data_IF_594915656775
#
_entry.id   IF_594915656775
#
_cell.length_a   1.000
_cell.length_b   1.000
_cell.length_c   1.000
_cell.angle_alpha   90.00
_cell.angle_beta   90.00
_cell.angle_gamma   90.00
#
_symmetry.space_group_name_H-M   'P 1'
#
loop_
_entity.id
_entity.type
_entity.pdbx_description
1 polymer ?
#
# COMPACT_ATOMS: atom_id res chain seq x y z
N UNK A 1 21.39 10.75 -13.97
CA UNK A 1 21.98 10.01 -12.64
C UNK A 1 21.22 9.06 -12.13
N UNK A 2 19.61 9.06 -11.79
CA UNK A 2 18.68 8.49 -11.21
C UNK A 2 18.31 6.74 -11.69
N UNK A 3 18.96 6.53 -13.06
CA UNK A 3 18.84 5.07 -13.35
C UNK A 3 20.33 4.08 -12.94
N UNK A 4 21.12 4.95 -12.46
CA UNK A 4 22.80 4.18 -11.84
C UNK A 4 22.20 3.51 -10.26
N UNK A 5 21.63 4.28 -9.85
CA UNK A 5 21.27 3.67 -8.44
C UNK A 5 20.34 2.77 -8.27
N UNK A 6 19.55 2.17 -9.07
CA UNK A 6 19.15 1.36 -8.73
C UNK A 6 19.25 -0.03 -9.45
N UNK A 7 20.49 0.06 -10.20
CA UNK A 7 21.47 -1.09 -10.61
C UNK A 7 22.32 -1.57 -9.86
N UNK A 8 22.51 -1.01 -8.36
CA UNK A 8 23.56 -1.58 -7.68
C UNK A 8 22.63 -2.28 -6.33
N UNK A 9 21.13 -1.99 -6.25
CA UNK A 9 20.13 -2.78 -5.23
C UNK A 9 19.92 -4.38 -5.51
N UNK A 10 19.86 -4.43 -6.86
CA UNK A 10 19.60 -5.41 -7.21
C UNK A 10 19.86 -7.79 -6.61
N UNK A 11 20.71 -7.49 -5.48
CA UNK A 11 20.74 -8.54 -4.96
C UNK A 11 20.46 -9.40 -3.66
N UNK A 12 19.54 -8.63 -3.30
CA UNK A 12 18.80 -9.01 -2.04
C UNK A 12 17.58 -10.47 -2.38
N UNK A 13 17.33 -10.05 -3.83
CA UNK A 13 15.85 -10.64 -4.16
C UNK A 13 16.47 -12.39 -4.88
N UNK A 14 17.18 -12.78 -4.78
CA UNK A 14 17.77 -14.25 -5.57
C UNK A 14 17.32 -15.37 -4.87
N UNK A 15 16.12 -16.32 -4.75
CA UNK A 15 16.24 -17.19 -3.89
C UNK A 15 15.43 -16.38 -2.79
N UNK A 16 14.03 -16.43 -2.83
CA UNK A 16 13.17 -17.06 -2.50
C UNK A 16 12.54 -18.09 -3.42
N UNK A 17 12.63 -19.34 -3.28
CA UNK A 17 11.88 -20.83 -3.40
C UNK A 17 10.86 -20.56 -2.97
N UNK A 18 9.66 -20.97 -3.63
CA UNK A 18 8.38 -20.52 -2.74
C UNK A 18 8.45 -22.04 -1.38
N UNK A 19 8.68 -20.97 -0.15
CA UNK A 19 8.55 -22.12 0.98
C UNK A 19 7.58 -23.10 0.75
N UNK A 20 7.59 -24.16 0.69
CA UNK A 20 6.62 -24.86 0.52
C UNK A 20 6.14 -24.54 2.62
N UNK A 21 4.87 -24.36 2.74
CA UNK A 21 4.51 -24.54 3.90
C UNK A 21 4.31 -25.62 4.36
N UNK A 22 5.46 -25.93 5.14
CA UNK A 22 5.29 -27.44 5.92
C UNK A 22 5.55 -26.77 7.42
N UNK A 23 4.55 -26.02 7.82
CA UNK A 23 4.43 -25.98 9.49
C UNK A 23 5.26 -27.21 10.24
N UNK A 24 5.67 -26.43 11.49
CA UNK A 24 5.39 -26.67 12.96
C UNK A 24 5.89 -25.78 13.51
N UNK A 25 5.44 -24.65 13.49
CA UNK A 25 5.95 -23.59 15.06
C UNK A 25 6.19 -24.07 16.09
N UNK A 26 7.53 -24.46 16.27
CA UNK A 26 8.32 -24.64 17.58
C UNK A 26 7.66 -22.98 18.29
N UNK A 27 7.32 -23.14 18.94
CA UNK A 27 7.05 -22.02 20.26
C UNK A 27 8.62 -22.04 20.97
N UNK A 28 9.52 -21.36 20.36
CA UNK A 28 10.31 -20.70 21.26
C UNK A 28 9.69 -19.81 21.90
N UNK A 29 10.39 -19.40 23.38
CA UNK A 29 10.09 -18.61 24.18
C UNK A 29 10.06 -17.08 23.89
N UNK A 30 9.02 -16.20 24.01
CA UNK A 30 9.25 -14.89 23.66
C UNK A 30 10.47 -14.47 24.04
N UNK A 31 11.32 -13.69 23.16
CA UNK A 31 12.04 -13.25 23.85
C UNK A 31 11.86 -11.84 24.63
N UNK A 32 12.58 -11.77 26.10
CA UNK A 32 12.59 -10.56 26.56
C UNK A 32 12.83 -9.41 26.17
N UNK A 33 13.22 -8.81 24.75
CA UNK A 33 13.26 -7.97 24.36
C UNK A 33 11.95 -7.52 23.55
N UNK A 34 11.07 -8.28 23.45
CA UNK A 34 9.92 -7.59 22.69
C UNK A 34 8.82 -7.83 23.50
N UNK A 35 8.92 -6.80 24.69
CA UNK A 35 7.67 -5.95 25.26
C UNK A 35 6.47 -5.12 24.67
N UNK A 36 7.26 -4.73 23.87
CA UNK A 36 6.30 -3.77 22.57
C UNK A 36 6.37 -3.89 21.45
N UNK A 37 6.15 -5.54 21.35
CA UNK A 37 5.93 -6.02 19.74
C UNK A 37 4.23 -5.77 19.95
N UNK A 38 3.51 -5.27 18.73
CA UNK A 38 2.00 -4.93 17.99
C UNK A 38 1.69 -6.11 18.38
N UNK A 39 -0.13 -5.79 18.76
CA UNK A 39 -0.89 -7.26 19.18
C UNK A 39 -0.75 -7.77 17.47
N UNK A 40 -1.03 -8.99 17.85
CA UNK A 40 -0.89 -10.26 16.73
C UNK A 40 -2.22 -9.58 15.87
N UNK A 41 -2.24 -9.65 14.75
CA UNK A 41 -3.89 -9.45 13.72
C UNK A 41 -4.27 -11.01 13.78
N UNK A 42 -5.53 -10.69 13.64
CA UNK A 42 -6.18 -12.53 12.90
C UNK A 42 -5.86 -12.70 11.79
N UNK A 43 -5.38 -13.88 11.72
CA UNK A 43 -4.67 -14.86 10.13
C UNK A 43 -5.55 -14.53 9.23
N UNK A 44 -5.14 -14.54 7.97
CA UNK A 44 -6.22 -14.92 7.06
C UNK A 44 -6.73 -16.12 6.60
N UNK A 45 -7.69 -15.98 5.90
CA UNK A 45 -8.02 -17.39 6.09
C UNK A 45 -6.97 -18.33 4.68
N UNK A 46 -7.56 -20.15 5.06
CA UNK A 46 -6.53 -20.56 4.21
C UNK A 46 -6.32 -19.96 2.54
N UNK A 47 -5.84 -20.41 2.02
CA UNK A 47 -5.48 -20.75 0.06
C UNK A 47 -6.70 -21.20 -0.33
N UNK A 48 -6.66 -22.27 0.04
CA UNK A 48 -7.92 -23.27 -0.09
C UNK A 48 -9.45 -22.57 -0.09
N UNK A 49 -9.34 -21.60 0.71
CA UNK A 49 -10.63 -20.90 1.11
C UNK A 49 -10.58 -19.40 0.18
N UNK A 50 -9.33 -19.32 0.04
CA UNK A 50 -9.60 -18.16 -1.50
C UNK A 50 -10.27 -18.69 -2.60
N UNK A 51 -11.25 -17.89 -2.29
CA UNK A 51 -12.55 -18.22 -3.47
C UNK A 51 -12.15 -18.23 -5.22
N UNK A 52 -12.32 -19.33 -5.45
CA UNK A 52 -12.34 -19.56 -6.94
C UNK A 52 -13.57 -18.54 -7.79
N UNK A 53 -14.40 -18.15 -7.05
CA UNK A 53 -15.40 -17.32 -7.35
C UNK A 53 -15.03 -16.06 -7.39
N UNK A 54 -14.06 -15.14 -6.88
CA UNK A 54 -13.47 -13.54 -7.00
C UNK A 54 -12.50 -13.85 -8.23
N UNK A 55 -11.78 -14.56 -9.00
CA UNK A 55 -10.51 -14.42 -9.61
C UNK A 55 -11.32 -14.93 -10.92
N UNK A 56 -12.50 -15.88 -10.79
CA UNK A 56 -13.20 -16.25 -11.94
C UNK A 56 -14.02 -15.16 -12.74
N UNK A 57 -15.04 -14.39 -11.52
CA UNK A 57 -15.66 -13.08 -11.90
C UNK A 57 -14.48 -11.81 -11.96
N UNK A 58 -13.29 -11.96 -12.08
CA UNK A 58 -12.68 -10.49 -11.96
C UNK A 58 -11.55 -10.58 -12.69
N UNK A 59 -11.56 -9.19 -13.47
CA UNK A 59 -10.79 -8.86 -14.96
C UNK A 59 -9.08 -8.78 -14.36
N UNK A 60 -8.40 -9.03 -14.94
CA UNK A 60 -7.69 -8.83 -14.14
C UNK A 60 -6.39 -8.44 -15.99
N UNK A 61 -5.74 -7.22 -15.35
CA UNK A 61 -4.54 -6.98 -16.59
C UNK A 61 -3.04 -7.25 -15.70
N UNK A 62 -2.53 -7.06 -16.91
CA UNK A 62 -0.90 -7.53 -16.81
C UNK A 62 -0.11 -6.43 -16.21
N UNK A 63 0.35 -6.32 -14.45
CA UNK A 63 1.03 -6.01 -14.34
C UNK A 63 2.00 -4.22 -14.94
N UNK A 64 1.82 -3.32 -15.09
CA UNK A 64 2.77 -2.02 -15.92
C UNK A 64 4.48 -2.76 -15.59
N UNK A 65 5.23 -2.65 -16.24
CA UNK A 65 6.77 -2.57 -15.98
C UNK A 65 7.50 -4.15 -16.00
N UNK A 66 6.21 -4.95 -16.07
CA UNK A 66 6.73 -6.69 -15.97
C UNK A 66 7.10 -7.58 -16.83
N UNK A 67 8.29 -7.77 -17.50
CA UNK A 67 8.26 -7.87 -18.92
C UNK A 67 8.04 -9.26 -18.76
N UNK A 68 7.89 -9.62 -20.01
CA UNK A 68 7.71 -11.24 -20.34
C UNK A 68 8.35 -11.71 -21.61
N UNK A 69 9.74 -12.61 -21.62
CA UNK A 69 10.36 -13.08 -22.68
C UNK A 69 10.15 -14.14 -22.91
N UNK A 70 10.35 -14.48 -24.19
CA UNK A 70 10.30 -16.08 -24.73
C UNK A 70 9.31 -16.97 -23.95
N UNK A 71 8.03 -16.52 -23.99
CA UNK A 71 6.72 -17.17 -23.47
C UNK A 71 6.88 -18.17 -22.40
N UNK A 72 8.05 -17.81 -21.29
CA UNK A 72 8.07 -18.63 -20.31
C UNK A 72 8.49 -17.68 -19.06
N UNK A 73 9.45 -16.44 -19.35
CA UNK A 73 10.18 -16.17 -18.39
C UNK A 73 9.52 -14.57 -18.16
N UNK A 74 9.25 -14.51 -16.70
CA UNK A 74 9.16 -12.88 -16.17
C UNK A 74 9.81 -12.36 -15.74
N UNK A 75 9.94 -11.23 -15.64
CA UNK A 75 10.99 -9.90 -14.91
C UNK A 75 10.43 -8.96 -14.30
N UNK A 76 9.84 -8.70 -12.78
CA UNK A 76 9.43 -8.16 -12.48
C UNK A 76 8.19 -8.49 -11.11
N UNK A 77 7.31 -7.58 -10.74
CA UNK A 77 6.26 -8.10 -10.00
C UNK A 77 6.64 -7.70 -9.01
N UNK A 78 6.03 -8.07 -7.91
CA UNK A 78 6.04 -7.38 -6.22
C UNK A 78 5.53 -8.58 -5.17
N UNK A 79 6.67 -8.76 -4.43
CA UNK A 79 7.98 -8.58 -4.95
C UNK A 79 8.65 -8.94 -6.12
N UNK A 80 9.73 -7.71 -6.52
CA UNK A 80 10.26 -8.10 -8.16
C UNK A 80 11.16 -9.58 -8.07
N UNK A 81 11.03 -10.01 -8.72
CA UNK A 81 11.54 -11.50 -8.81
C UNK A 81 11.53 -11.47 -10.85
N UNK A 82 12.66 -12.88 -10.76
CA UNK A 82 13.20 -13.29 -11.99
C UNK A 82 12.69 -15.11 -11.99
N UNK A 83 11.39 -14.92 -12.75
CA UNK A 83 10.62 -16.13 -12.62
C UNK A 83 10.64 -16.90 -13.69
N UNK A 84 10.50 -18.31 -14.03
CA UNK A 84 10.59 -19.11 -15.04
C UNK A 84 8.77 -19.71 -14.78
N UNK A 85 8.01 -19.46 -15.75
CA UNK A 85 6.35 -19.45 -15.39
C UNK A 85 6.68 -21.40 -15.59
N UNK A 86 5.57 -21.95 -14.71
CA UNK A 86 5.54 -23.68 -15.23
C UNK A 86 4.59 -23.52 -16.24
N UNK A 87 4.83 -24.66 -17.11
CA UNK A 87 4.16 -24.98 -18.44
C UNK A 87 2.97 -24.65 -18.27
N UNK A 88 1.24 -24.90 -17.55
CA UNK A 88 0.74 -24.74 -17.46
C UNK A 88 0.16 -23.75 -16.90
N UNK A 89 1.17 -22.46 -16.62
CA UNK A 89 0.61 -21.01 -16.30
C UNK A 89 0.71 -20.79 -17.97
N UNK A 90 1.92 -20.93 -18.81
CA UNK A 90 1.91 -19.48 -19.50
C UNK A 90 0.90 -19.45 -20.65
N UNK A 91 0.25 -20.26 -20.86
CA UNK A 91 -0.57 -20.35 -22.12
C UNK A 91 -1.75 -19.05 -21.67
N UNK A 92 -2.05 -19.05 -20.16
CA UNK A 92 -2.95 -17.61 -19.99
C UNK A 92 -2.07 -16.39 -19.13
N UNK A 93 -0.76 -16.91 -19.07
CA UNK A 93 0.36 -15.49 -19.45
C UNK A 93 0.35 -14.42 -20.50
N UNK A 94 0.74 -15.67 -21.60
CA UNK A 94 0.49 -15.03 -22.40
C UNK A 94 -0.35 -13.83 -22.94
N UNK A 95 -1.83 -14.78 -23.11
CA UNK A 95 -3.09 -14.05 -23.47
C UNK A 95 -3.55 -12.73 -22.60
N UNK A 96 -2.95 -12.84 -21.22
CA UNK A 96 -2.96 -11.49 -20.11
C UNK A 96 -2.06 -11.03 -20.38
N UNK A 97 -0.90 -11.47 -20.66
CA UNK A 97 0.04 -10.17 -21.49
C UNK A 97 -0.01 -9.43 -22.73
N UNK A 98 -0.43 -9.91 -23.77
CA UNK A 98 -1.01 -9.48 -25.01
C UNK A 98 -1.95 -8.66 -24.12
N UNK A 99 -3.43 -8.72 -23.56
CA UNK A 99 -4.17 -8.18 -23.10
C UNK A 99 -4.06 -7.10 -22.31
N UNK A 100 -2.47 -6.93 -21.75
CA UNK A 100 -2.15 -5.86 -21.07
C UNK A 100 -2.98 -5.10 -19.70
N UNK A 101 -3.90 -3.85 -19.68
CA UNK A 101 -4.45 -3.22 -19.00
C UNK A 101 -6.11 -3.42 -19.20
N UNK A 102 -6.04 -4.11 -20.73
CA UNK A 102 -7.67 -3.98 -21.17
C UNK A 102 -8.18 -5.61 -20.26
N UNK A 103 -7.48 -6.13 -19.94
CA UNK A 103 -7.63 -7.36 -19.31
C UNK A 103 -7.99 -8.30 -19.50
N UNK A 104 -8.30 -9.50 -18.77
CA UNK A 104 -8.77 -11.03 -19.05
C UNK A 104 -9.36 -11.48 -18.29
N UNK A 105 -10.16 -11.72 -18.05
CA UNK A 105 -11.49 -12.87 -17.43
C UNK A 105 -10.68 -13.85 -17.48
N UNK A 106 -10.25 -15.09 -16.42
CA UNK A 106 -10.40 -16.19 -16.36
C UNK A 106 -11.58 -17.35 -16.31
N UNK A 107 -11.45 -18.12 -17.32
CA UNK A 107 -12.69 -19.22 -17.79
C UNK A 107 -13.16 -20.09 -17.14
N UNK A 108 -11.77 -20.68 -17.41
CA UNK A 108 -11.55 -22.33 -17.09
C UNK A 108 -10.89 -22.53 -15.70
N UNK A 109 -11.04 -23.57 -15.11
CA UNK A 109 -10.57 -24.22 -14.14
C UNK A 109 -8.61 -23.99 -14.32
N UNK A 110 -8.61 -24.11 -15.03
CA UNK A 110 -6.75 -23.96 -15.32
C UNK A 110 -6.76 -22.47 -15.90
N UNK A 111 -7.11 -21.39 -16.24
CA UNK A 111 -6.92 -20.18 -16.08
C UNK A 111 -7.09 -19.32 -14.70
N UNK A 112 -8.15 -19.76 -14.00
CA UNK A 112 -8.24 -19.57 -12.79
C UNK A 112 -6.81 -19.96 -11.42
N UNK A 113 -6.42 -21.01 -11.52
CA UNK A 113 -5.32 -21.35 -11.44
C UNK A 113 -3.85 -20.83 -11.88
N UNK A 114 -3.96 -20.65 -12.77
CA UNK A 114 -2.84 -19.60 -13.00
C UNK A 114 -3.24 -18.07 -12.93
N UNK A 115 -4.36 -18.00 -12.86
CA UNK A 115 -4.56 -16.54 -12.64
C UNK A 115 -3.89 -16.11 -11.09
N UNK A 116 -4.33 -17.09 -10.21
CA UNK A 116 -3.93 -17.46 -8.69
C UNK A 116 -1.94 -17.55 -8.74
N UNK A 117 -1.69 -17.88 -9.67
CA UNK A 117 -0.66 -17.83 -9.74
C UNK A 117 0.35 -16.49 -10.12
N UNK A 118 -0.40 -16.16 -10.83
CA UNK A 118 0.28 -14.81 -11.37
C UNK A 118 -0.21 -13.68 -10.48
N UNK A 119 -1.02 -13.57 -9.79
CA UNK A 119 -1.68 -12.86 -8.69
C UNK A 119 -0.39 -12.96 -7.55
N UNK A 120 -0.27 -13.93 -7.41
CA UNK A 120 0.24 -13.63 -6.34
C UNK A 120 2.30 -13.60 -5.89
N UNK A 121 2.43 -13.50 -7.52
CA UNK A 121 3.67 -13.15 -7.78
C UNK A 121 3.67 -11.21 -8.17
N UNK A 122 2.66 -10.80 -7.66
CA UNK A 122 2.51 -9.61 -8.34
C UNK A 122 3.00 -9.53 -10.14
N UNK A 123 2.50 -10.34 -10.72
CA UNK A 123 2.82 -10.24 -12.40
C UNK A 123 1.34 -9.69 -12.96
N UNK A 124 0.24 -9.75 -11.98
CA UNK A 124 -1.13 -9.70 -12.43
C UNK A 124 -1.57 -8.72 -11.52
N UNK A 125 -2.73 -8.12 -11.53
CA UNK A 125 -3.80 -6.78 -10.46
C UNK A 125 -5.11 -7.20 -11.51
N UNK A 126 -5.74 -7.26 -10.35
CA UNK A 126 -7.18 -7.89 -10.49
C UNK A 126 -7.43 -6.19 -10.65
N UNK A 127 -8.54 -5.51 -12.27
CA UNK A 127 -8.75 -4.10 -12.06
C UNK A 127 -9.84 -3.62 -11.13
N UNK A 128 -10.06 -2.84 -10.69
CA UNK A 128 -10.63 -1.66 -9.95
C UNK A 128 -11.97 -1.43 -10.97
N UNK A 129 -13.26 -2.42 -10.76
CA UNK A 129 -14.44 -1.91 -11.80
C UNK A 129 -15.38 -2.12 -11.00
N UNK A 130 -16.44 -0.79 -10.86
CA UNK A 130 -17.65 -0.84 -10.10
C UNK A 130 -18.32 -2.32 -10.71
N UNK A 131 -18.76 -2.91 -9.21
CA UNK A 131 -19.87 -3.83 -9.37
C UNK A 131 -21.44 -3.42 -8.86
N UNK A 132 -21.68 -2.80 -8.53
CA UNK A 132 -22.97 -2.10 -8.06
C UNK A 132 -23.29 -0.97 -7.01
N UNK A 133 -24.11 -0.87 -6.14
CA UNK A 133 -24.36 -0.11 -5.28
C UNK A 133 -23.61 -0.95 -3.91
N UNK A 134 -22.74 -0.43 -3.40
CA UNK A 134 -21.91 -0.35 -1.90
C UNK A 134 -22.72 -0.02 -0.61
N UNK A 135 -23.37 -1.52 -0.43
CA UNK A 135 -23.97 -1.13 1.13
C UNK A 135 -23.32 -1.79 2.24
N UNK A 136 -21.95 -2.30 2.36
CA UNK A 136 -21.25 -2.90 3.07
C UNK A 136 -20.13 -1.95 3.83
N UNK A 137 -20.29 -1.04 3.56
CA UNK A 137 -18.99 0.03 3.46
C UNK A 137 -19.43 1.07 4.30
N UNK A 138 -19.04 1.63 5.73
CA UNK A 138 -18.74 2.93 6.38
C UNK A 138 -17.34 3.43 6.35
N UNK A 139 -17.89 5.01 5.45
CA UNK A 139 -16.59 5.88 5.56
C UNK A 139 -16.38 6.83 6.90
N UNK A 140 -15.24 6.75 7.61
CA UNK A 140 -14.31 7.51 8.51
C UNK A 140 -13.54 8.63 8.14
N UNK A 141 -14.09 9.95 8.56
CA UNK A 141 -13.04 10.93 8.42
C UNK A 141 -12.70 11.40 9.90
N UNK A 142 -11.33 11.54 9.85
CA UNK A 142 -10.76 12.09 11.28
C UNK A 142 -10.58 13.58 10.59
N UNK A 143 -10.93 14.36 11.69
CA UNK A 143 -10.39 15.73 11.73
C UNK A 143 -9.97 16.34 12.80
N UNK A 144 -8.79 17.58 12.67
CA UNK A 144 -8.63 18.42 13.68
C UNK A 144 -8.43 19.78 12.70
N UNK A 145 -9.04 20.58 13.47
CA UNK A 145 -9.27 22.30 13.01
C UNK A 145 -9.85 22.69 11.63
N UNK A 146 -9.51 21.73 10.64
CA UNK A 146 -9.70 21.61 9.02
C UNK A 146 -11.11 21.80 8.38
N UNK A 147 -11.92 22.39 9.42
CA UNK A 147 -13.12 22.42 8.90
C UNK A 147 -13.63 22.88 6.78
N UNK A 148 -12.94 23.59 6.45
CA UNK A 148 -13.21 23.83 5.18
C UNK A 148 -12.67 23.21 4.45
N UNK A 149 -11.44 22.23 4.62
CA UNK A 149 -11.00 21.06 3.88
C UNK A 149 -11.95 19.89 4.27
N UNK A 150 -12.82 19.84 5.38
CA UNK A 150 -13.99 19.02 5.82
C UNK A 150 -15.21 19.34 4.83
N UNK A 151 -15.45 20.48 4.57
CA UNK A 151 -16.61 20.28 3.36
C UNK A 151 -16.49 19.82 2.38
N UNK A 152 -15.05 20.41 1.81
CA UNK A 152 -14.88 19.73 -0.35
C UNK A 152 -15.00 18.18 0.34
N UNK A 153 -14.16 17.56 1.77
CA UNK A 153 -14.21 16.08 1.75
C UNK A 153 -15.76 15.59 1.74
N UNK A 154 -16.58 16.15 2.26
CA UNK A 154 -17.84 15.30 2.57
C UNK A 154 -18.60 15.69 0.77
N UNK A 155 -18.61 16.27 0.34
CA UNK A 155 -18.96 16.91 -0.37
C UNK A 155 -18.77 16.21 -2.03
N UNK A 156 -17.23 15.34 -1.73
CA UNK A 156 -16.73 14.74 -2.67
C UNK A 156 -17.43 13.62 -2.30
N UNK A 157 -17.87 13.11 -0.97
CA UNK A 157 -18.23 11.24 -0.99
C UNK A 157 -20.01 11.09 -1.35
N UNK A 158 -20.08 12.72 -0.79
CA UNK A 158 -21.72 12.57 -1.58
C UNK A 158 -22.19 11.38 -2.56
N UNK A 159 -21.12 11.19 -3.92
CA UNK A 159 -21.79 10.59 -4.70
C UNK A 159 -22.31 9.41 -4.17
N UNK A 160 -21.08 8.36 -3.56
CA UNK A 160 -21.52 7.45 -3.45
C UNK A 160 -22.66 6.83 -2.54
N UNK A 161 -23.50 8.24 -1.51
CA UNK A 161 -24.25 7.79 -0.59
C UNK A 161 -24.39 6.91 0.63
N UNK A 162 -22.97 6.67 1.03
CA UNK A 162 -22.26 5.82 1.96
C UNK A 162 -22.90 6.50 3.31
N UNK A 163 -22.73 5.33 4.76
CA UNK A 163 -22.73 6.69 5.87
C UNK A 163 -21.19 6.44 5.91
N UNK A 164 -21.54 7.92 6.40
CA UNK A 164 -20.08 8.60 6.55
C UNK A 164 -20.02 9.46 8.67
N UNK A 165 -19.26 9.25 9.38
CA UNK A 165 -18.52 9.18 10.34
C UNK A 165 -17.47 10.45 10.40
N UNK A 166 -17.59 11.56 10.52
CA UNK A 166 -16.57 12.81 11.32
C UNK A 166 -16.41 12.32 12.27
N UNK A 167 -15.00 12.15 12.77
CA UNK A 167 -14.42 12.31 14.45
C UNK A 167 -13.37 13.42 14.20
N UNK A 168 -14.11 14.47 15.44
CA UNK A 168 -13.55 15.67 15.90
C UNK A 168 -12.27 15.21 16.78
N UNK A 169 -11.13 15.15 16.78
CA UNK A 169 -10.36 15.32 17.34
C UNK A 169 -9.56 16.33 18.56
N UNK A 170 -11.00 16.96 19.40
CA UNK A 170 -10.91 17.58 20.16
C UNK A 170 -10.65 19.08 19.64
N UNK A 171 -10.95 19.58 18.29
CA UNK A 171 -11.05 20.80 17.92
C UNK A 171 -10.72 22.33 18.72
N UNK A 172 -10.51 23.06 18.71
CA UNK A 172 -10.53 24.12 19.27
C UNK A 172 -12.22 24.80 18.85
N UNK A 173 -12.80 25.47 20.48
CA UNK A 173 -14.59 25.70 20.04
C UNK A 173 -14.77 26.43 18.76
N UNK A 174 -13.88 27.49 18.13
CA UNK A 174 -14.30 27.91 16.95
C UNK A 174 -14.50 27.14 15.66
N UNK A 175 -13.53 26.03 15.64
CA UNK A 175 -13.27 24.88 14.30
C UNK A 175 -14.41 24.26 14.59
N UNK A 176 -14.29 23.73 15.90
CA UNK A 176 -15.37 22.38 16.41
C UNK A 176 -16.83 22.90 15.96
N UNK A 177 -17.26 23.99 15.96
CA UNK A 177 -18.94 24.51 15.39
C UNK A 177 -18.53 24.60 14.06
N UNK A 178 -17.51 24.54 13.66
CA UNK A 178 -17.57 24.45 12.03
C UNK A 178 -17.85 23.34 11.60
N UNK A 179 -17.39 22.63 12.04
CA UNK A 179 -16.95 20.53 11.92
C UNK A 179 -18.65 20.22 12.06
N UNK A 180 -18.66 20.87 13.35
CA UNK A 180 -20.47 20.01 13.65
C UNK A 180 -21.50 20.52 12.63
N UNK A 181 -21.31 22.33 11.63
CA UNK A 181 -21.94 22.49 10.89
C UNK A 181 -21.66 21.70 9.68
N UNK A 182 -20.55 21.59 9.03
CA UNK A 182 -20.44 20.88 7.89
C UNK A 182 -20.57 19.34 8.10
N UNK A 183 -20.72 18.99 9.26
CA UNK A 183 -21.14 17.41 9.24
C UNK A 183 -22.49 16.97 9.25
N UNK A 184 -23.36 18.05 9.94
CA UNK A 184 -24.66 18.09 9.29
C UNK A 184 -25.51 18.33 8.32
N UNK A 185 -24.46 19.26 7.41
CA UNK A 185 -25.29 20.04 6.37
C UNK A 185 -24.96 18.37 5.36
N UNK A 186 -24.10 17.61 5.52
CA UNK A 186 -23.82 16.28 5.07
C UNK A 186 -24.53 15.52 5.67
N UNK A 187 -24.89 15.00 6.37
CA UNK A 187 -25.77 14.11 7.25
C UNK A 187 -24.77 13.02 7.56
N UNK A 188 -23.57 13.96 7.97
CA UNK A 188 -22.59 12.54 8.44
C UNK A 188 -22.99 12.70 10.24
N UNK A 189 -22.59 11.66 10.46
CA UNK A 189 -22.59 11.22 12.15
C UNK A 189 -21.18 11.67 12.76
N UNK A 190 -21.29 12.46 13.76
CA UNK A 190 -20.36 13.13 14.18
C UNK A 190 -19.96 12.66 15.79
N UNK A 191 -18.52 12.73 16.10
CA UNK A 191 -17.99 12.02 16.84
C UNK A 191 -16.88 13.39 17.86
N UNK A 192 -17.72 13.93 19.06
CA UNK A 192 -16.40 14.53 19.26
C UNK A 192 -15.50 14.07 20.38
N UNK A 193 -14.23 13.77 20.03
CA UNK A 193 -13.33 13.70 21.25
C UNK A 193 -12.87 14.35 22.47
N UNK A 194 -13.28 14.11 23.45
CA UNK A 194 -12.87 14.82 24.48
C UNK A 194 -11.26 15.33 24.64
N UNK A 195 -10.34 14.68 24.22
CA UNK A 195 -8.57 14.99 23.93
C UNK A 195 -8.53 14.90 22.80
N UNK A 196 -7.60 15.73 22.42
CA UNK A 196 -6.17 15.65 20.62
C UNK A 196 -5.79 14.01 21.09
N UNK A 197 -5.55 13.53 20.28
CA UNK A 197 -4.67 11.99 20.52
C UNK A 197 -4.16 11.62 18.73
N UNK A 198 -4.34 12.41 18.31
CA UNK A 198 -3.95 12.38 17.00
C UNK A 198 -4.74 11.18 16.04
N UNK A 199 -4.52 11.31 14.41
CA UNK A 199 -5.23 10.94 13.64
C UNK A 199 -5.33 9.46 13.60
N UNK A 200 -4.43 8.49 14.47
CA UNK A 200 -4.36 6.77 14.80
C UNK A 200 -5.83 6.94 15.57
N UNK A 201 -5.72 7.51 16.74
CA UNK A 201 -6.82 7.54 17.72
C UNK A 201 -8.54 7.78 17.37
N UNK A 202 -8.20 8.89 16.39
CA UNK A 202 -9.75 9.49 16.06
C UNK A 202 -9.93 8.11 14.45
N UNK A 203 -8.99 7.62 14.05
CA UNK A 203 -9.80 6.58 13.20
C UNK A 203 -10.31 5.64 14.05
N UNK A 204 -9.68 5.03 15.09
CA UNK A 204 -9.58 4.18 15.69
C UNK A 204 -11.14 4.21 16.25
N UNK A 205 -11.55 5.68 16.99
CA UNK A 205 -12.86 5.94 17.41
C UNK A 205 -13.94 5.71 16.44
N UNK A 206 -13.57 6.05 15.23
CA UNK A 206 -14.82 5.95 13.78
C UNK A 206 -14.86 4.66 13.69
N UNK A 207 -13.79 3.75 13.73
CA UNK A 207 -13.74 2.28 13.39
C UNK A 207 -15.09 1.70 14.00
N UNK A 208 -14.79 1.78 15.73
CA UNK A 208 -15.75 1.01 17.10
C UNK A 208 -16.65 2.01 16.92
N UNK A 209 -17.39 3.12 16.05
CA UNK A 209 -18.60 3.41 15.99
C UNK A 209 -19.44 2.92 14.51
N UNK A 210 -18.19 2.09 14.08
CA UNK A 210 -18.94 1.68 12.74
C UNK A 210 -19.15 0.54 12.77
N UNK A 211 -20.14 -0.87 12.36
CA UNK A 211 -20.48 -2.14 12.36
C UNK A 211 -20.46 -2.43 11.04
N UNK A 212 -20.16 -1.72 10.52
CA UNK A 212 -19.58 -2.47 8.55
C UNK A 212 -18.58 -3.55 8.59
N UNK A 213 -18.63 -4.31 7.85
CA UNK A 213 -17.53 -5.26 7.90
C UNK A 213 -16.29 -5.02 6.73
N UNK A 214 -16.22 -3.71 6.20
CA UNK A 214 -15.65 -3.04 5.98
C UNK A 214 -15.83 -1.40 6.27
N UNK A 215 -14.43 -0.86 6.46
CA UNK A 215 -14.34 0.69 6.97
C UNK A 215 -13.29 1.47 5.53
N UNK A 216 -13.92 2.38 5.30
CA UNK A 216 -13.65 3.35 4.56
C UNK A 216 -13.12 4.63 5.37
N UNK A 217 -11.34 5.02 5.20
CA UNK A 217 -10.85 5.64 6.08
C UNK A 217 -10.29 6.81 5.00
N UNK A 218 -10.80 8.10 5.09
CA UNK A 218 -10.46 9.30 4.12
C UNK A 218 -9.93 10.76 5.16
N UNK A 219 -8.82 11.14 4.93
CA UNK A 219 -8.52 12.32 5.58
C UNK A 219 -8.97 13.38 5.57
N UNK A 220 -9.84 14.69 5.79
CA UNK A 220 -10.25 15.64 5.74
C UNK A 220 -9.60 16.85 4.67
N UNK A 221 -8.51 16.42 4.19
CA UNK A 221 -7.78 17.47 3.19
C UNK A 221 -7.95 16.42 1.95
N UNK A 222 -8.95 15.20 1.76
CA UNK A 222 -9.14 14.24 0.56
C UNK A 222 -10.27 14.88 -0.20
N UNK A 223 -9.93 15.10 -1.40
CA UNK A 223 -11.37 14.95 -2.72
C UNK A 223 -11.50 14.36 -3.25
N UNK A 224 -12.36 12.97 -3.09
CA UNK A 224 -12.27 11.70 -3.25
C UNK A 224 -12.85 11.63 -4.83
N UNK A 225 -12.94 10.21 -5.61
CA UNK A 225 -13.12 10.74 -6.93
C UNK A 225 -14.98 9.58 -6.89
N UNK A 226 -15.92 10.14 -7.57
CA UNK A 226 -17.18 9.99 -7.60
C UNK A 226 -17.39 8.69 -7.29
N UNK A 227 -16.83 7.49 -7.50
CA UNK A 227 -16.47 6.20 -7.87
C UNK A 227 -15.70 5.74 -6.96
N UNK A 228 -14.63 5.61 -6.09
CA UNK A 228 -13.36 4.98 -5.36
C UNK A 228 -14.10 4.53 -4.87
N UNK A 229 -14.82 4.32 -3.79
CA UNK A 229 -15.93 3.39 -3.09
C UNK A 229 -16.04 1.62 -3.98
N UNK A 230 -16.95 2.35 -4.69
CA UNK A 230 -17.77 1.38 -5.53
C UNK A 230 -17.12 0.73 -6.89
N UNK A 231 -15.46 1.23 -6.86
CA UNK A 231 -14.66 0.24 -7.47
C UNK A 231 -13.27 -0.44 -7.00
N UNK A 232 -13.16 0.05 -5.70
CA UNK A 232 -11.87 -0.79 -4.71
C UNK A 232 -12.68 -1.83 -3.92
N UNK A 233 -13.80 -1.57 -3.55
CA UNK A 233 -14.90 -2.57 -2.68
C UNK A 233 -14.76 -4.08 -3.45
N UNK A 234 -15.03 -4.13 -4.44
CA UNK A 234 -15.12 -5.68 -5.20
C UNK A 234 -13.47 -5.96 -5.38
N UNK A 235 -12.76 -5.56 -4.88
CA UNK A 235 -11.23 -6.03 -4.46
C UNK A 235 -11.24 -6.73 -3.55
N UNK A 236 -11.80 -6.29 -2.61
CA UNK A 236 -11.84 -7.07 -1.01
C UNK A 236 -12.88 -8.35 -0.78
N UNK A 237 -13.34 -8.61 -2.34
CA UNK A 237 -14.20 -9.76 -2.68
C UNK A 237 -13.15 -11.33 -2.78
N UNK A 238 -11.55 -10.58 -2.76
CA UNK A 238 -10.59 -11.67 -2.46
C UNK A 238 -10.41 -11.87 -0.99
N UNK A 239 -10.95 -12.94 -0.30
CA UNK A 239 -10.77 -13.42 1.35
C UNK A 239 -9.29 -12.45 2.19
N UNK A 240 -8.38 -13.21 1.10
CA UNK A 240 -6.79 -12.70 1.78
C UNK A 240 -6.42 -11.56 1.64
N UNK A 241 -7.74 -10.17 1.30
CA UNK A 241 -7.37 -8.71 0.84
C UNK A 241 -7.68 -8.20 1.92
N UNK A 242 -6.95 -7.51 3.01
CA UNK A 242 -7.32 -6.74 3.92
C UNK A 242 -7.49 -5.20 4.09
N UNK A 243 -6.71 -4.81 2.76
CA UNK A 243 -6.80 -3.31 2.27
C UNK A 243 -6.86 -2.89 1.24
N UNK A 244 -6.99 -2.12 0.56
CA UNK A 244 -7.01 -1.54 -0.92
C UNK A 244 -7.07 -0.19 -0.88
N UNK A 245 -6.05 0.97 -1.14
CA UNK A 245 -5.87 2.16 -1.16
C UNK A 245 -6.00 2.43 -3.41
N UNK A 246 -6.73 3.47 -3.14
CA UNK A 246 -6.23 4.64 -4.54
C UNK A 246 -5.17 5.25 -4.48
N UNK A 247 -4.73 5.80 -5.77
CA UNK A 247 -4.01 6.54 -5.45
C UNK A 247 -4.07 7.86 -5.71
N UNK A 248 -3.24 8.64 -4.34
CA UNK A 248 -3.84 9.92 -4.15
C UNK A 248 -2.34 11.02 -4.36
N UNK A 249 -3.04 12.01 -5.59
CA UNK A 249 -2.29 13.21 -6.12
C UNK A 249 -2.43 14.09 -5.27
N UNK A 250 -1.31 15.12 -5.21
CA UNK A 250 -1.51 16.38 -4.79
C UNK A 250 -2.55 17.40 -6.02
N UNK A 251 -3.75 17.89 -5.56
CA UNK A 251 -4.38 18.58 -5.55
C UNK A 251 -3.51 20.45 -6.07
N UNK A 252 -3.04 20.58 -7.22
CA UNK A 252 -2.16 21.99 -7.25
C UNK A 252 -2.60 22.69 -7.79
N UNK A 253 -3.22 23.89 -7.28
CA UNK A 253 -4.03 25.12 -7.83
C UNK A 253 -3.15 26.22 -7.76
N UNK A 254 -2.17 26.20 -7.87
CA UNK A 254 -0.94 27.23 -7.54
C UNK A 254 0.20 26.87 -8.75
N UNK A 255 1.12 27.76 -8.45
CA UNK A 255 2.66 27.69 -9.12
C UNK A 255 3.67 28.01 -8.56
N UNK A 256 3.47 27.61 -6.45
CA UNK A 256 4.96 27.94 -6.31
C UNK A 256 5.52 26.88 -6.42
N UNK A 257 6.88 27.22 -5.91
CA UNK A 257 7.62 26.15 -6.01
C UNK A 257 7.77 25.06 -5.00
N UNK A 258 7.14 24.94 -3.89
CA UNK A 258 6.53 23.95 -3.01
C UNK A 258 4.92 23.21 -4.25
N UNK A 259 4.15 23.74 -4.75
CA UNK A 259 3.33 23.20 -5.43
C UNK A 259 3.59 22.19 -6.25
N UNK A 260 4.79 22.61 -7.52
CA UNK A 260 5.49 22.30 -8.04
C UNK A 260 6.30 20.92 -7.79
N UNK A 261 6.58 21.57 -6.18
CA UNK A 261 7.34 19.72 -5.75
C UNK A 261 6.32 19.08 -5.59
N UNK A 262 4.89 19.10 -5.09
CA UNK A 262 4.47 18.32 -4.20
C UNK A 262 3.75 17.34 -5.60
N UNK A 263 3.14 18.19 -6.82
CA UNK A 263 2.68 17.73 -7.52
C UNK A 263 3.49 16.14 -8.62
N UNK A 264 5.15 16.44 -8.26
CA UNK A 264 5.68 15.37 -8.94
C UNK A 264 6.36 14.74 -7.64
N UNK A 265 5.80 15.16 -6.30
CA UNK A 265 7.24 14.16 -5.14
C UNK A 265 6.17 13.98 -4.10
N UNK A 266 5.06 14.35 -4.05
CA UNK A 266 4.03 14.02 -2.95
C UNK A 266 4.60 12.76 -2.42
N UNK A 267 4.21 12.73 -0.94
CA UNK A 267 4.08 12.09 -0.05
C UNK A 267 3.35 10.74 0.09
N UNK A 268 2.46 11.47 -0.49
CA UNK A 268 1.24 10.31 -0.71
C UNK A 268 0.77 9.23 -1.98
N UNK A 269 1.72 10.33 -2.79
CA UNK A 269 1.39 9.44 -3.92
C UNK A 269 2.60 8.24 -3.61
N UNK A 270 1.85 7.23 -4.28
CA UNK A 270 2.96 5.70 -4.32
C UNK A 270 3.41 5.37 -5.70
N UNK A 271 2.58 6.37 -7.03
CA UNK A 271 3.02 6.35 -8.23
C UNK A 271 1.55 5.60 -8.98
N UNK A 272 1.95 5.29 -10.54
CA UNK A 272 1.30 5.01 -11.04
C UNK A 272 1.09 3.61 -11.64
N UNK A 273 2.06 2.63 -10.60
CA UNK A 273 1.75 1.04 -11.01
C UNK A 273 1.08 0.39 -10.19
N UNK A 274 0.24 -0.72 -10.45
CA UNK A 274 -0.37 -1.31 -9.58
C UNK A 274 0.59 -2.27 -8.53
N UNK A 275 0.67 -2.49 -7.39
CA UNK A 275 1.49 -3.46 -6.40
C UNK A 275 0.56 -4.00 -5.57
N UNK A 276 0.87 -5.61 -5.25
CA UNK A 276 0.90 -6.16 -4.15
C UNK A 276 1.69 -5.58 -2.87
N UNK A 277 1.39 -4.98 -1.73
CA UNK A 277 2.31 -3.80 -1.07
C UNK A 277 2.60 -4.80 0.00
N UNK A 278 4.13 -4.71 -0.45
CA UNK A 278 5.31 -5.27 0.45
C UNK A 278 6.57 -5.10 0.80
N UNK A 279 7.02 -4.99 2.05
CA UNK A 279 7.73 -4.43 3.01
C UNK A 279 8.76 -4.70 1.74
N UNK A 280 10.00 -3.56 1.44
CA UNK A 280 11.09 -3.61 1.06
C UNK A 280 10.91 -3.57 -1.10
N UNK A 281 9.85 -3.66 -1.37
CA UNK A 281 9.01 -3.03 -2.54
C UNK A 281 9.07 -1.44 -2.96
N UNK A 282 8.53 -0.83 -4.16
CA UNK A 282 8.43 0.42 -4.37
C UNK A 282 7.01 0.55 -3.54
N UNK A 283 5.90 0.06 -3.51
CA UNK A 283 5.14 0.31 -2.70
C UNK A 283 4.60 0.03 -1.26
N UNK A 284 5.64 -0.01 -0.19
CA UNK A 284 6.04 -1.06 0.89
C UNK A 284 5.24 -0.97 1.59
N UNK A 285 4.36 0.05 1.66
CA UNK A 285 3.33 0.56 2.66
C UNK A 285 1.79 1.37 1.85
N UNK A 286 0.95 1.82 2.56
CA UNK A 286 0.54 2.51 2.26
C UNK A 286 -0.64 3.69 3.02
N UNK A 287 -0.51 4.72 2.85
CA UNK A 287 -1.03 5.88 3.45
C UNK A 287 -2.72 5.72 4.11
N UNK A 288 -3.05 5.66 5.07
CA UNK A 288 -4.84 6.06 5.67
C UNK A 288 -5.44 6.75 5.15
N UNK A 289 -4.48 7.91 4.45
CA UNK A 289 -5.12 9.76 3.93
C UNK A 289 -6.71 8.93 3.33
N UNK A 290 -6.32 7.55 2.50
CA UNK A 290 -7.54 7.10 1.59
C UNK A 290 -7.14 5.39 1.71
N UNK A 291 -7.92 4.46 1.98
CA UNK A 291 -7.63 3.08 2.22
C UNK A 291 -9.31 2.61 2.58
N UNK A 292 -9.58 1.53 1.63
CA UNK A 292 -10.69 0.75 2.96
C UNK A 292 -10.03 -0.49 3.47
N UNK A 293 -10.66 -0.95 4.29
CA UNK A 293 -10.32 -2.09 5.09
C UNK A 293 -10.88 -3.19 5.63
N UNK A 294 -10.75 -4.42 5.66
CA UNK A 294 -11.51 -5.25 5.81
C UNK A 294 -11.77 -5.78 7.28
N UNK A 295 -12.66 -5.24 8.21
CA UNK A 295 -12.23 -5.25 9.60
C UNK A 295 -12.05 -6.46 10.53
N UNK A 296 -12.22 -7.28 10.02
CA UNK A 296 -12.24 -8.90 10.02
C UNK A 296 -10.63 -9.02 10.04
N UNK A 297 -9.72 -8.35 9.17
CA UNK A 297 -8.12 -8.09 9.23
C UNK A 297 -7.63 -7.35 10.18
N UNK A 298 -7.81 -6.97 11.13
CA UNK A 298 -7.38 -5.92 11.92
C UNK A 298 -7.84 -6.07 13.30
N UNK A 299 -6.80 -5.80 14.20
CA UNK A 299 -6.81 -5.79 15.36
C UNK A 299 -7.94 -4.61 16.56
N UNK A 300 -8.18 -5.14 17.84
CA UNK A 300 -8.64 -3.98 18.40
C UNK A 300 -7.80 -3.52 19.69
N UNK A 301 -7.32 -2.23 19.82
CA UNK A 301 -7.61 -0.96 18.47
C UNK A 301 -6.71 -1.71 17.17
N UNK A 302 -7.51 -0.76 16.31
CA UNK A 302 -6.75 -1.51 14.68
C UNK A 302 -5.45 -0.23 15.02
N UNK A 303 -5.38 0.98 14.88
CA UNK A 303 -4.56 1.84 15.44
C UNK A 303 -3.60 1.55 16.48
N UNK A 304 -2.31 1.74 16.70
CA UNK A 304 -1.48 1.73 17.92
C UNK A 304 -1.89 3.58 18.67
N UNK A 305 -2.50 3.39 19.70
CA UNK A 305 -2.49 4.06 20.98
C UNK A 305 -1.18 4.88 21.21
N UNK A 306 -1.44 6.00 20.98
CA UNK A 306 -0.06 6.75 21.03
C UNK A 306 1.00 6.89 19.58
N UNK A 307 0.80 5.96 18.88
CA UNK A 307 1.99 6.05 17.94
C UNK A 307 1.21 7.35 16.99
N UNK A 308 1.79 8.39 17.02
CA UNK A 308 1.18 9.68 16.49
C UNK A 308 1.68 10.33 14.99
N UNK A 309 2.07 9.43 14.83
CA UNK A 309 2.76 8.71 13.08
C UNK A 309 3.58 7.58 12.95
N UNK A 310 2.93 7.30 11.72
CA UNK A 310 3.61 5.84 11.00
C UNK A 310 2.56 4.78 11.91
N UNK A 311 1.36 4.89 12.05
CA UNK A 311 0.46 4.61 12.46
C UNK A 311 -0.03 3.57 11.42
N UNK A 312 -0.09 4.09 9.85
CA UNK A 312 -0.24 4.09 8.59
C UNK A 312 0.45 2.73 8.26
N UNK A 313 1.52 2.92 8.07
CA UNK A 313 2.73 1.90 8.40
C UNK A 313 2.82 1.01 8.96
N UNK A 314 2.41 1.02 10.60
CA UNK A 314 2.71 0.35 11.49
C UNK A 314 1.91 -0.63 11.21
N UNK A 315 0.39 -0.49 10.75
CA UNK A 315 -0.64 -1.23 10.58
C UNK A 315 -0.64 -1.99 9.09
N UNK A 316 -0.13 -1.46 8.20
CA UNK A 316 -0.02 -2.08 6.61
C UNK A 316 1.25 -3.14 7.14
N UNK A 317 2.37 -3.16 8.01
CA UNK A 317 3.50 -4.15 8.31
C UNK A 317 2.74 -5.15 8.92
N UNK A 318 2.00 -4.85 9.84
CA UNK A 318 1.26 -6.14 10.98
C UNK A 318 0.36 -6.74 9.60
N UNK A 319 -0.21 -6.36 8.79
CA UNK A 319 -1.15 -6.72 7.77
C UNK A 319 0.14 -7.89 6.85
N UNK A 320 0.96 -7.51 6.61
CA UNK A 320 2.36 -8.33 5.86
C UNK A 320 2.77 -9.35 6.73
N UNK A 321 3.00 -8.93 8.14
CA UNK A 321 3.19 -10.21 9.01
C UNK A 321 2.78 -10.80 9.23
N UNK A 322 1.39 -10.60 9.17
CA UNK A 322 0.13 -11.69 9.44
C UNK A 322 0.09 -12.72 8.59
N UNK A 323 0.40 -11.97 7.28
CA UNK A 323 -0.16 -13.20 6.10
C UNK A 323 -1.30 -12.39 5.14
N UNK A 324 -1.41 -10.81 5.50
CA UNK A 324 -2.62 -10.82 4.50
C UNK A 324 -2.03 -9.61 3.32
N UNK A 325 -2.75 -9.83 2.42
CA UNK A 325 -2.61 -9.05 1.13
C UNK A 325 -2.95 -8.08 1.35
N UNK A 326 -2.26 -6.63 1.00
CA UNK A 326 -2.72 -5.59 0.82
C UNK A 326 -2.57 -5.09 -0.67
N UNK A 327 -3.28 -3.87 -1.12
CA UNK A 327 -3.35 -3.89 -2.44
C UNK A 327 -3.34 -2.14 -3.16
N UNK A 328 -2.59 -2.26 -3.85
CA UNK A 328 -2.66 -0.18 -4.41
C UNK A 328 -3.34 -0.38 -5.58
N UNK A 329 -4.50 0.39 -5.52
CA UNK A 329 -5.13 0.64 -7.06
C UNK A 329 -4.82 1.85 -7.30
N UNK A 330 -3.65 1.80 -8.29
CA UNK A 330 -3.81 3.59 -8.88
C UNK A 330 -4.44 4.04 -10.09
N UNK A 331 -5.54 3.07 -10.66
CA UNK A 331 -6.65 3.47 -11.57
C UNK A 331 -7.38 4.04 -11.08
N UNK A 332 -7.82 3.94 -10.06
CA UNK A 332 -8.68 4.77 -8.91
C UNK A 332 -7.41 5.97 -8.56
N UNK A 333 -7.81 7.40 -8.37
CA UNK A 333 -7.11 7.98 -8.60
C UNK A 333 -8.27 9.23 -6.97
N UNK A 334 -8.07 9.57 -6.03
CA UNK A 334 -8.11 10.74 -5.24
C UNK A 334 -7.31 11.81 -4.85
N UNK A 335 -7.47 13.01 -4.29
CA UNK A 335 -6.71 14.27 -4.49
C UNK A 335 -7.10 14.89 -3.29
N UNK A 336 -5.26 15.09 -2.87
CA UNK A 336 -5.22 15.20 -1.59
C UNK A 336 -4.68 17.27 -1.06
N UNK A 337 -5.47 18.10 -0.55
CA UNK A 337 -5.21 19.58 -0.54
C UNK A 337 -3.84 19.36 -0.61
N UNK A 338 -2.77 20.38 -1.45
CA UNK A 338 -1.16 20.74 -1.35
C UNK A 338 -1.35 22.06 -0.20
N UNK A 339 -0.71 21.82 0.86
CA UNK A 339 -0.06 23.00 1.69
C UNK A 339 1.02 23.63 1.35
N UNK A 340 0.92 25.21 1.19
CA UNK A 340 1.83 25.79 0.58
C UNK A 340 2.56 26.66 1.35
N UNK A 341 2.90 26.84 2.71
CA UNK A 341 3.16 27.01 3.48
C UNK A 341 4.76 26.00 3.62
N UNK A 342 6.50 26.94 3.26
CA UNK A 342 7.28 26.42 3.24
C UNK A 342 7.89 25.70 4.94
N UNK A 343 7.09 26.27 6.24
CA UNK A 343 7.22 26.15 7.35
C UNK A 343 6.25 24.80 7.90
N UNK A 344 5.69 24.93 7.46
CA UNK A 344 4.40 23.63 7.30
C UNK A 344 5.51 22.25 6.90
N UNK A 345 5.60 22.29 5.57
CA UNK A 345 6.22 21.79 4.67
C UNK A 345 7.50 21.00 5.62
N UNK A 346 8.25 21.70 5.73
CA UNK A 346 9.81 21.42 6.90
C UNK A 346 9.39 20.81 8.23
N UNK A 347 8.09 21.47 8.67
CA UNK A 347 7.74 20.47 9.99
C UNK A 347 7.27 19.44 9.63
N UNK A 348 6.23 19.25 8.55
CA UNK A 348 5.58 17.51 8.59
C UNK A 348 6.93 16.47 8.46
N UNK A 349 7.69 16.95 7.14
CA UNK A 349 9.19 15.85 7.16
C UNK A 349 9.72 15.80 8.43
N UNK A 350 10.31 16.82 9.14
CA UNK A 350 10.91 16.28 10.65
C UNK A 350 9.82 15.43 11.38
N UNK A 351 8.15 15.73 11.48
CA UNK A 351 7.89 14.99 12.31
C UNK A 351 7.51 13.85 11.93
N UNK A 352 7.35 13.42 10.58
CA UNK A 352 7.62 11.95 9.63
C UNK A 352 9.09 11.26 9.99
N UNK A 353 10.26 12.11 9.79
CA UNK A 353 11.72 11.40 10.42
C UNK A 353 11.39 10.83 11.61
N UNK A 354 10.52 11.46 12.41
CA UNK A 354 10.87 11.12 13.55
C UNK A 354 9.98 9.43 14.39
N UNK A 355 9.27 9.67 12.97
CA UNK A 355 8.61 7.89 13.31
C UNK A 355 9.79 6.64 12.96
N UNK A 356 10.60 7.10 12.41
CA UNK A 356 11.52 5.90 12.04
C UNK A 356 11.90 5.28 13.51
N UNK A 357 12.68 6.02 14.24
CA UNK A 357 12.96 5.20 15.49
C UNK A 357 11.50 4.23 16.06
N UNK A 358 10.70 4.41 16.32
CA UNK A 358 9.19 3.47 16.29
C UNK A 358 8.80 2.76 15.72
N UNK A 359 8.90 3.02 14.82
CA UNK A 359 9.02 1.69 13.87
C UNK A 359 9.58 0.88 13.31
N UNK A 360 10.94 1.18 13.79
CA UNK A 360 12.40 -0.06 14.01
C UNK A 360 12.35 -0.63 14.87
N UNK A 361 11.71 -0.31 16.24
CA UNK A 361 11.46 -0.88 17.62
C UNK A 361 10.27 -1.99 17.49
N UNK A 362 9.48 -1.40 16.77
CA UNK A 362 8.17 -2.48 16.38
C UNK A 362 8.06 -3.58 15.05
N UNK A 363 8.86 -2.97 14.42
CA UNK A 363 9.13 -3.69 12.89
C UNK A 363 10.66 -4.51 12.70
N UNK A 364 11.53 -4.54 13.89
CA UNK A 364 12.80 -4.80 13.73
C UNK A 364 13.78 -4.89 12.27
N UNK A 365 14.45 -4.20 11.67
CA UNK A 365 15.22 -4.63 10.69
C UNK A 365 14.36 -4.31 8.95
N UNK A 366 13.13 -3.69 9.46
CA UNK A 366 12.23 -3.15 8.62
C UNK A 366 12.68 -1.66 7.91
N UNK A 367 13.59 -0.43 8.70
CA UNK A 367 13.83 -0.01 8.15
C UNK A 367 15.89 0.33 8.36
N UNK A 368 16.11 -0.83 7.66
CA UNK A 368 17.41 -0.34 7.21
C UNK A 368 17.57 0.05 5.71
N UNK A 369 18.26 1.25 6.25
CA UNK A 369 18.76 2.30 5.22
C UNK A 369 19.35 1.99 4.00
N UNK A 370 20.00 0.86 3.76
CA UNK A 370 20.59 0.38 2.58
C UNK A 370 21.02 -1.42 2.57
N UNK A 371 20.07 -2.14 1.73
CA UNK A 371 20.95 -3.58 1.15
C UNK A 371 22.15 -3.45 0.66
N UNK A 372 23.00 -3.36 1.34
CA UNK A 372 23.92 -3.85 0.30
C UNK A 372 24.14 -4.90 -0.21
N UNK A 373 24.29 -5.07 -1.34
CA UNK A 373 24.43 -6.65 -2.42
C UNK A 373 25.97 -6.76 -1.84
N UNK A 374 26.39 -8.45 -1.81
CA UNK A 374 27.68 -8.51 -2.03
C UNK A 374 28.54 -8.03 -2.79
N UNK A 375 27.83 -7.65 -4.18
CA UNK A 375 29.05 -7.13 -4.80
C UNK A 375 29.02 -5.86 -5.32
N UNK A 376 27.89 -5.69 -4.42
CA UNK A 376 28.00 -3.51 -4.07
C UNK A 376 29.11 -3.55 -2.66
N UNK A 377 29.36 -4.37 -1.71
CA UNK A 377 29.81 -4.28 -0.60
C UNK A 377 31.47 -4.63 -1.34
N UNK A 378 31.62 -5.77 -2.02
CA UNK A 378 32.73 -5.74 -2.51
C UNK A 378 33.37 -4.96 -3.78
N UNK A 379 32.97 -3.60 -4.37
CA UNK A 379 32.64 -2.47 -4.95
C UNK A 379 33.42 -1.47 -4.00
N UNK A 380 32.51 -1.30 -3.11
CA UNK A 380 32.51 -0.12 -1.79
C UNK A 380 34.30 -0.42 -0.99
N UNK A 381 34.10 -1.58 -0.59
CA UNK A 381 35.18 -2.37 -0.10
C UNK A 381 36.56 -2.09 -0.70
N UNK A 382 36.70 -2.33 -2.28
CA UNK A 382 38.02 -2.63 -2.76
C UNK A 382 38.48 -1.11 -2.77
N UNK A 383 37.55 -0.02 -3.06
CA UNK A 383 37.48 1.20 -3.16
C UNK A 383 37.98 1.79 -1.70
N UNK A 384 37.35 1.51 -0.82
CA UNK A 384 37.84 1.91 0.19
C UNK A 384 39.05 0.89 0.96
N UNK A 385 39.77 0.26 0.30
CA UNK A 385 41.29 -0.26 0.27
C UNK A 385 42.17 0.15 -0.95
N UNK A 386 41.56 0.96 -1.50
CA UNK A 386 42.59 1.29 -2.94
C UNK A 386 42.90 0.85 -4.17
N UNK A 387 41.89 -0.35 -3.97
CA UNK A 387 41.87 -1.45 -5.34
C UNK A 387 40.83 -0.97 -6.35
N UNK A 388 41.22 0.21 -7.21
CA UNK A 388 39.99 0.47 -8.21
C UNK A 388 40.22 -0.37 -9.13
N UNK A 389 41.20 -1.21 -9.23
CA UNK A 389 40.90 -2.37 -10.50
C UNK A 389 39.80 -3.42 -10.32
N UNK A 390 40.47 -3.91 -9.31
CA UNK A 390 39.45 -4.80 -8.43
C UNK A 390 37.77 -4.53 -8.51
N UNK A 391 37.82 -2.94 -7.65
CA UNK A 391 36.24 -2.31 -7.93
C UNK A 391 35.66 -2.31 -9.20
N UNK A 392 36.38 -1.87 -10.13
CA UNK A 392 36.22 -2.32 -11.72
C UNK A 392 35.81 -3.73 -12.02
N UNK A 393 36.73 -4.21 -12.46
CA UNK A 393 35.97 -5.88 -12.37
C UNK A 393 34.54 -6.38 -11.89
N UNK A 394 34.67 -6.01 -10.39
CA UNK A 394 33.19 -6.45 -9.63
C UNK A 394 32.45 -5.82 -10.33
N UNK A 395 32.49 -4.48 -10.53
CA UNK A 395 31.17 -3.61 -11.02
C UNK A 395 30.75 -4.10 -12.58
N UNK A 396 32.16 -4.50 -13.47
CA UNK A 396 32.04 -5.23 -14.59
C UNK A 396 31.05 -6.54 -14.52
N UNK A 397 31.55 -7.57 -14.17
CA UNK A 397 30.77 -8.76 -13.67
C UNK A 397 28.99 -8.52 -13.33
N UNK A 398 28.76 -7.68 -12.71
CA UNK A 398 27.89 -7.42 -12.46
C UNK A 398 27.66 -7.37 -13.36
N UNK A 399 27.64 -6.37 -14.24
CA UNK A 399 26.87 -5.12 -15.01
C UNK A 399 26.52 -6.69 -16.50
N UNK A 400 27.96 -7.48 -16.41
CA UNK A 400 27.85 -8.51 -17.75
C UNK A 400 26.54 -9.42 -17.21
N UNK A 401 26.65 -10.03 -15.93
CA UNK A 401 25.41 -10.88 -15.00
C UNK A 401 24.68 -10.08 -15.10
N UNK A 402 24.15 -8.62 -15.34
CA UNK A 402 22.69 -7.83 -14.91
C UNK A 402 22.27 -8.49 -16.80
N UNK A 403 22.74 -7.78 -17.33
CA UNK A 403 22.80 -7.80 -18.67
C UNK A 403 22.58 -8.70 -19.76
N UNK A 404 23.49 -10.51 -18.75
CA UNK A 404 22.82 -11.41 -19.27
C UNK A 404 21.38 -11.93 -18.71
N UNK A 405 21.12 -11.54 -17.56
CA UNK A 405 19.62 -11.56 -17.00
C UNK A 405 18.65 -11.08 -17.81
N UNK A 406 18.69 -9.49 -18.55
CA UNK A 406 18.02 -8.84 -19.12
C UNK A 406 17.80 -9.20 -20.49
N UNK A 407 18.69 -9.77 -21.08
CA UNK A 407 18.77 -10.17 -22.14
C UNK A 407 18.70 -8.86 -23.19
N UNK A 408 18.96 -9.19 -24.43
CA UNK A 408 18.94 -7.40 -25.32
C UNK A 408 18.28 -7.29 -25.41
N UNK A 409 18.39 -5.77 -25.66
CA UNK A 409 16.55 -4.77 -25.48
C UNK A 409 16.55 -5.20 -27.60
#
# INVERSE_FOLDING_TARGET
>A
MERFALLIGLKGCIMASPRKNTSRAQRTAPDPALKNAPPALPAPPTTDERGTAFVKGTPLGWTPGVAFRDGKTTIGGSPWTITTLPRRVRPFAQKLFEAGRAGLTPATKTEVAAAIFLLDLGLADPLPIARGPVDDVDVVVPVYKHAASLERCLASLAAEGLPVIVVDDASPAADAARIAKAAAAHGARLIVRPKNGGPGEARTDGFNASTAPFVAFVDADIVASADWVSRLRPLLDDPLVAAVAPRVVADVQGTSSIELYEETRSELDMGAVPSRVVYGVPVGWLPTASVIMRRAATSDPPFEPGLRVGEDVDLVWRMDEAGWTVRYAPDVINHHEVRTSLRDFVARRVMYGGSAAELERRHPRRLIPARPSLLGIGVLGSLAFGQPLIAGAIAGYAFARTRRLLGPD
#
